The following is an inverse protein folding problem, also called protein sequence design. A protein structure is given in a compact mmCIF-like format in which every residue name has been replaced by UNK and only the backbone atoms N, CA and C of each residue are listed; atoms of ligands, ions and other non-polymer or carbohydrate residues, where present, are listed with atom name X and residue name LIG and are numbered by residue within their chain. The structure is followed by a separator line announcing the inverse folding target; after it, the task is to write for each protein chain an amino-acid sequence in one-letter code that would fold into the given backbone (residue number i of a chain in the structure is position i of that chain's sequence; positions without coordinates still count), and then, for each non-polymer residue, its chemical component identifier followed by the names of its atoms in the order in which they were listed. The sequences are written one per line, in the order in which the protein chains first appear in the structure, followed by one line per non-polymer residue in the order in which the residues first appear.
data_IF_912885455299
#
_entry.id   IF_912885455299
#
_cell.length_a   1.000
_cell.length_b   1.000
_cell.length_c   1.000
_cell.angle_alpha   90.00
_cell.angle_beta   90.00
_cell.angle_gamma   90.00
#
_symmetry.space_group_name_H-M   'P 1'
#
loop_
_entity.id
_entity.type
_entity.pdbx_description
1 polymer ?
#
# COMPACT_ATOMS: atom_id res chain seq x y z
N UNK A 1 -17.00 -11.79 -46.78
CA UNK A 1 -15.98 -11.07 -45.01
C UNK A 1 -16.80 -10.16 -44.50
N UNK A 2 -17.25 -10.49 -43.72
CA UNK A 2 -18.02 -9.64 -42.28
C UNK A 2 -17.02 -8.73 -41.76
N UNK A 3 -17.83 -7.00 -41.60
CA UNK A 3 -16.77 -6.27 -41.13
C UNK A 3 -17.14 -6.47 -39.51
N UNK A 4 -16.10 -6.52 -38.49
CA UNK A 4 -15.88 -6.95 -37.42
C UNK A 4 -15.85 -5.00 -36.92
N UNK A 5 -17.04 -4.73 -36.09
CA UNK A 5 -17.30 -3.77 -35.43
C UNK A 5 -16.21 -3.66 -34.14
N UNK A 6 -15.46 -2.69 -33.82
CA UNK A 6 -14.52 -2.27 -32.27
C UNK A 6 -15.19 -1.91 -31.55
N UNK A 7 -15.39 -2.15 -30.47
CA UNK A 7 -16.38 -0.93 -29.46
C UNK A 7 -15.87 -0.87 -28.04
N UNK A 8 -15.38 0.35 -27.78
CA UNK A 8 -14.99 0.51 -26.48
C UNK A 8 -15.93 0.94 -25.73
N UNK A 9 -15.87 0.84 -23.88
CA UNK A 9 -16.49 1.58 -23.11
C UNK A 9 -16.00 2.14 -22.19
N UNK A 10 -16.70 3.45 -22.16
CA UNK A 10 -15.91 4.39 -20.63
C UNK A 10 -16.71 4.42 -19.55
N UNK A 11 -15.94 4.17 -18.40
CA UNK A 11 -16.53 3.92 -17.16
C UNK A 11 -16.51 4.89 -16.16
N UNK A 12 -17.07 5.99 -15.06
CA UNK A 12 -16.47 6.90 -14.25
C UNK A 12 -16.96 5.94 -12.97
N UNK A 13 -16.45 5.94 -11.88
CA UNK A 13 -16.29 5.27 -10.52
C UNK A 13 -17.15 6.79 -10.12
N UNK A 14 -18.55 6.45 -9.47
CA UNK A 14 -19.22 7.04 -8.84
C UNK A 14 -19.29 6.79 -7.05
N UNK A 15 -18.09 7.23 -6.46
CA UNK A 15 -18.61 6.56 -5.05
C UNK A 15 -19.16 7.54 -4.41
N UNK A 16 -19.36 7.07 -3.44
CA UNK A 16 -20.61 7.74 -2.08
C UNK A 16 -19.50 8.31 -1.03
N UNK A 17 -19.59 9.22 -0.16
CA UNK A 17 -18.42 10.05 0.71
C UNK A 17 -18.01 8.85 1.56
N UNK A 18 -18.47 7.73 1.86
CA UNK A 18 -17.86 6.84 2.38
C UNK A 18 -16.94 6.07 1.72
N UNK A 19 -17.06 5.89 0.62
CA UNK A 19 -16.23 5.16 -0.29
C UNK A 19 -15.00 5.80 -0.25
N UNK A 20 -15.49 6.94 -0.57
CA UNK A 20 -14.16 8.01 -1.23
C UNK A 20 -12.90 7.80 0.09
N UNK A 21 -14.06 8.19 1.51
CA UNK A 21 -12.94 8.34 2.38
C UNK A 21 -12.24 7.20 2.92
N UNK A 22 -12.67 5.69 2.58
CA UNK A 22 -12.27 4.49 2.40
C UNK A 22 -10.75 4.45 1.49
N UNK A 23 -11.58 5.28 0.45
CA UNK A 23 -10.00 4.91 -0.94
C UNK A 23 -9.29 5.57 -0.35
N UNK A 24 -9.48 7.01 0.04
CA UNK A 24 -8.32 7.88 0.45
C UNK A 24 -7.52 7.33 1.65
N UNK A 25 -8.20 6.72 3.21
CA UNK A 25 -7.34 6.16 3.84
C UNK A 25 -6.19 5.06 3.07
N UNK A 26 -6.83 4.13 2.53
CA UNK A 26 -6.71 2.85 1.77
C UNK A 26 -5.00 3.67 1.03
N UNK A 27 -5.20 4.23 0.16
CA UNK A 27 -4.38 4.52 -0.70
C UNK A 27 -3.13 5.84 0.44
N UNK A 28 -3.70 6.17 1.32
CA UNK A 28 -2.52 6.61 2.44
C UNK A 28 -1.92 6.13 3.19
N UNK A 29 -2.71 4.53 3.78
CA UNK A 29 -1.75 3.99 4.37
C UNK A 29 -1.05 3.21 3.59
N UNK A 30 -1.02 2.76 2.35
CA UNK A 30 -0.12 2.21 1.41
C UNK A 30 1.21 3.06 1.21
N UNK A 31 0.54 4.61 1.37
CA UNK A 31 1.74 5.68 1.14
C UNK A 31 2.79 5.76 2.39
N UNK A 32 2.25 5.93 3.46
CA UNK A 32 2.98 5.66 4.91
C UNK A 32 3.67 4.70 4.68
N UNK A 33 3.11 3.26 4.79
CA UNK A 33 4.08 2.13 4.55
C UNK A 33 5.48 1.98 3.79
N UNK A 34 5.32 2.16 2.59
CA UNK A 34 6.02 2.29 1.79
C UNK A 34 7.27 3.81 1.77
N UNK A 35 6.76 4.46 2.24
CA UNK A 35 7.76 5.24 2.93
C UNK A 35 8.59 5.11 4.26
N UNK A 36 7.95 4.39 5.14
CA UNK A 36 8.44 3.95 6.30
C UNK A 36 9.49 3.08 6.14
N UNK A 37 9.14 1.61 5.25
CA UNK A 37 10.38 0.70 4.60
C UNK A 37 11.16 1.37 3.86
N UNK A 38 11.15 2.44 2.83
CA UNK A 38 11.81 3.64 2.27
C UNK A 38 13.10 4.19 2.91
N UNK A 39 12.60 4.46 4.46
CA UNK A 39 13.14 5.46 5.07
C UNK A 39 14.00 3.94 6.07
N UNK A 40 13.59 3.28 6.33
CA UNK A 40 15.16 2.29 7.12
C UNK A 40 15.64 1.71 5.85
N UNK A 41 15.59 1.42 4.85
CA UNK A 41 16.07 0.63 3.78
C UNK A 41 17.40 1.80 3.79
N UNK A 42 17.23 3.24 3.65
CA UNK A 42 17.92 3.95 3.40
C UNK A 42 18.81 4.52 4.76
N UNK A 43 17.93 4.20 5.90
CA UNK A 43 19.02 4.43 7.33
C UNK A 43 19.82 3.23 7.62
N UNK A 44 19.26 2.19 6.86
CA UNK A 44 20.70 0.90 6.84
C UNK A 44 21.34 0.90 5.57
N UNK A 45 21.13 1.26 5.00
CA UNK A 45 22.11 1.71 3.70
C UNK A 45 23.43 2.67 4.03
N UNK A 46 23.26 3.42 4.93
CA UNK A 46 23.93 4.41 5.45
C UNK A 46 24.79 3.98 6.41
N UNK A 47 24.12 2.95 7.20
CA UNK A 47 24.78 2.55 8.51
C UNK A 47 26.02 1.23 7.58
N UNK A 48 26.24 1.01 6.14
CA UNK A 48 26.48 -0.20 5.48
C UNK A 48 25.94 -1.29 6.04
N UNK A 49 24.58 -1.84 6.51
CA UNK A 49 23.61 -3.05 6.70
C UNK A 49 23.55 -3.20 5.12
N UNK A 50 23.11 -4.72 4.92
CA UNK A 50 22.28 -5.40 3.55
C UNK A 50 20.87 -4.67 3.61
N UNK A 51 20.15 -4.32 2.76
CA UNK A 51 18.68 -3.99 2.68
C UNK A 51 18.01 -5.46 3.48
N UNK A 52 16.95 -5.04 3.98
CA UNK A 52 15.97 -5.81 4.53
C UNK A 52 16.08 -6.86 3.25
N UNK A 53 15.63 -8.17 2.95
CA UNK A 53 14.13 -8.83 2.17
C UNK A 53 13.04 -8.46 2.53
N UNK A 54 12.20 -9.06 1.57
CA UNK A 54 10.53 -9.06 1.42
C UNK A 54 10.23 -9.75 3.06
N UNK A 55 10.84 -10.86 3.43
CA UNK A 55 10.07 -11.39 4.97
C UNK A 55 10.22 -10.88 5.83
N UNK A 56 11.62 -9.80 5.92
CA UNK A 56 11.85 -8.89 7.01
C UNK A 56 11.06 -7.98 6.74
N UNK A 57 10.43 -7.22 5.87
CA UNK A 57 9.58 -5.90 6.13
C UNK A 57 8.17 -6.71 5.99
N UNK A 58 7.90 -7.18 5.75
CA UNK A 58 6.62 -7.99 6.28
C UNK A 58 6.19 -8.35 7.74
N UNK A 59 7.55 -8.43 8.59
CA UNK A 59 7.65 -8.99 9.49
C UNK A 59 7.54 -7.28 10.33
N UNK A 60 8.23 -6.26 10.02
CA UNK A 60 8.42 -5.34 10.75
C UNK A 60 6.65 -4.32 9.99
N UNK A 61 6.22 -4.80 8.94
CA UNK A 61 4.47 -4.37 8.72
C UNK A 61 3.71 -4.70 9.86
N UNK A 62 4.07 -5.97 10.36
CA UNK A 62 3.13 -6.62 11.39
C UNK A 62 3.21 -5.85 12.75
N UNK A 63 4.19 -5.49 13.14
CA UNK A 63 4.77 -4.94 14.07
C UNK A 63 3.87 -3.35 14.16
N UNK A 64 4.38 -2.46 12.81
CA UNK A 64 3.58 -1.26 12.44
C UNK A 64 2.28 -1.69 12.85
N UNK A 65 1.56 -2.57 12.33
CA UNK A 65 -0.38 -2.53 12.15
C UNK A 65 -0.71 -3.05 13.94
N UNK A 66 0.80 -3.10 15.10
CA UNK A 66 0.02 -3.50 16.31
C UNK A 66 0.68 -2.68 17.01
N UNK A 67 1.74 -1.10 16.75
CA UNK A 67 1.95 -0.44 17.29
C UNK A 67 0.88 0.72 17.49
N UNK A 68 0.69 0.83 19.15
CA UNK A 68 0.13 2.40 19.39
C UNK A 68 -0.05 3.55 18.60
N UNK A 69 1.18 3.76 17.88
CA UNK A 69 1.71 4.66 17.40
C UNK A 69 0.42 4.90 15.90
N UNK A 70 0.50 3.69 15.38
CA UNK A 70 0.57 3.18 14.11
C UNK A 70 -0.63 2.36 14.17
N UNK A 71 -1.75 2.06 14.99
CA UNK A 71 -2.78 1.19 14.99
C UNK A 71 -4.00 1.36 14.03
N UNK A 72 -4.12 2.76 13.95
CA UNK A 72 -5.18 3.02 12.40
C UNK A 72 -4.99 2.46 10.99
N UNK A 73 -3.50 1.62 11.11
CA UNK A 73 -2.98 0.66 9.73
C UNK A 73 -3.67 -0.80 9.79
N UNK A 74 -4.32 -1.27 11.37
CA UNK A 74 -5.13 -2.39 11.17
C UNK A 74 -6.37 -2.09 10.45
N UNK A 75 -6.34 -0.88 10.15
CA UNK A 75 -8.47 -0.54 9.50
C UNK A 75 -7.56 -1.24 8.30
N UNK A 76 -6.78 -0.83 7.20
CA UNK A 76 -6.71 -1.09 5.96
C UNK A 76 -6.26 -2.89 5.72
N UNK A 77 -6.83 -2.95 4.37
CA UNK A 77 -6.63 -4.50 4.32
C UNK A 77 -5.05 -4.72 4.42
N UNK A 78 -4.46 -5.69 4.69
CA UNK A 78 -3.42 -6.43 4.87
C UNK A 78 -2.55 -6.35 3.76
N UNK A 79 -2.73 -7.35 2.56
CA UNK A 79 -2.54 -7.66 1.12
C UNK A 79 -2.09 -6.72 0.66
N UNK A 80 -2.46 -5.67 0.50
CA UNK A 80 -1.98 -4.60 -0.74
C UNK A 80 -0.84 -3.86 0.56
N UNK A 81 -0.73 -3.71 1.58
CA UNK A 81 0.32 -3.25 2.02
C UNK A 81 1.45 -4.02 2.51
N UNK A 82 1.33 -5.62 2.39
CA UNK A 82 2.54 -6.17 1.81
C UNK A 82 3.19 -5.91 0.71
N UNK A 83 2.83 -5.74 -0.86
CA UNK A 83 2.66 -5.41 -1.49
C UNK A 83 3.64 -4.25 -1.77
N UNK A 84 3.51 -3.35 -0.63
CA UNK A 84 4.23 -2.22 -0.96
C UNK A 84 5.40 -1.72 0.20
N UNK A 85 5.37 -2.77 0.64
CA UNK A 85 6.61 -3.34 1.79
C UNK A 85 8.28 -3.47 1.03
#
# INVERSE_FOLDING_TARGET
MGMRRLQAYKYELRPDGQQERQMRRFAGSCRFVFNQALALQKERYEQGEKKLGYAGLCKLLTEWRNSSETAWLADAPVHPLHVVV
#
